data_IF_614552398173
#
_entry.id   IF_614552398173
#
_cell.length_a   1.000
_cell.length_b   1.000
_cell.length_c   1.000
_cell.angle_alpha   90.00
_cell.angle_beta   90.00
_cell.angle_gamma   90.00
#
_symmetry.space_group_name_H-M   'P 1'
#
loop_
_entity.id
_entity.type
_entity.pdbx_description
1 polymer ?
#
# COMPACT_ATOMS: atom_id res chain seq x y z
N UNK A 1 24.35 -68.77 52.95
CA UNK A 1 25.59 -70.28 53.31
C UNK A 1 25.19 -71.08 51.90
N UNK A 2 25.77 -71.54 51.02
CA UNK A 2 25.98 -72.45 50.08
C UNK A 2 25.16 -71.80 48.99
N UNK A 3 25.57 -71.73 47.56
CA UNK A 3 26.47 -72.52 46.81
C UNK A 3 25.59 -73.99 45.95
N UNK A 4 25.67 -73.72 44.75
CA UNK A 4 26.07 -73.20 43.76
C UNK A 4 25.09 -74.03 42.59
N UNK A 5 24.99 -73.32 41.28
CA UNK A 5 24.54 -74.50 40.12
C UNK A 5 24.67 -73.64 38.78
N UNK A 6 25.09 -73.52 38.20
CA UNK A 6 25.70 -73.42 36.56
C UNK A 6 24.94 -74.52 35.47
N UNK A 7 23.45 -74.12 34.89
CA UNK A 7 23.38 -74.99 33.40
C UNK A 7 23.09 -73.48 32.42
N UNK A 8 23.99 -73.80 31.43
CA UNK A 8 24.42 -73.32 29.78
C UNK A 8 23.49 -74.03 29.06
N UNK A 9 22.46 -73.34 28.03
CA UNK A 9 22.67 -73.96 26.39
C UNK A 9 21.53 -73.57 25.96
N UNK A 10 21.73 -72.36 24.70
CA UNK A 10 20.88 -72.38 23.99
C UNK A 10 19.64 -71.55 23.38
N UNK A 11 19.41 -70.67 22.78
CA UNK A 11 17.91 -70.09 22.30
C UNK A 11 17.79 -68.68 22.23
N UNK A 12 18.84 -67.60 21.95
CA UNK A 12 18.53 -67.23 19.91
C UNK A 12 16.91 -66.48 20.42
N UNK A 13 17.39 -65.04 20.29
CA UNK A 13 17.09 -63.77 18.89
C UNK A 13 15.28 -63.67 19.74
N UNK A 14 15.37 -61.94 20.35
CA UNK A 14 14.15 -61.05 19.47
C UNK A 14 14.19 -59.77 20.52
N UNK A 15 14.93 -58.51 19.92
CA UNK A 15 14.37 -57.26 20.01
C UNK A 15 14.71 -56.88 21.31
N UNK A 16 15.63 -55.66 21.12
CA UNK A 16 16.27 -54.45 21.54
C UNK A 16 16.99 -54.01 21.68
N UNK A 17 17.24 -52.77 20.53
CA UNK A 17 17.69 -51.71 20.43
C UNK A 17 17.61 -50.38 19.43
N UNK A 18 17.14 -49.77 20.56
CA UNK A 18 17.58 -48.36 21.02
C UNK A 18 18.30 -47.25 19.59
N UNK A 19 17.95 -46.62 19.14
CA UNK A 19 18.22 -45.07 18.37
C UNK A 19 19.76 -44.46 18.72
N UNK A 20 20.56 -44.27 18.82
CA UNK A 20 21.43 -43.47 18.72
C UNK A 20 22.54 -43.54 17.38
N UNK A 21 22.89 -42.20 17.19
CA UNK A 21 23.66 -41.37 16.45
C UNK A 21 24.17 -41.79 15.52
N UNK A 22 23.76 -41.44 14.19
CA UNK A 22 24.51 -41.24 12.85
C UNK A 22 25.57 -40.17 12.96
N UNK A 23 26.51 -40.91 13.30
CA UNK A 23 28.24 -40.60 12.94
C UNK A 23 28.58 -40.43 11.77
N UNK A 24 28.79 -40.01 10.98
CA UNK A 24 29.39 -40.47 9.26
C UNK A 24 30.86 -40.50 9.48
N UNK A 25 31.57 -41.94 9.31
CA UNK A 25 32.76 -42.24 9.30
C UNK A 25 33.55 -41.22 7.87
N UNK A 26 34.58 -40.17 8.57
CA UNK A 26 35.26 -39.91 7.22
C UNK A 26 36.00 -41.05 6.84
N UNK A 27 35.92 -41.64 6.05
CA UNK A 27 36.69 -42.36 5.04
C UNK A 27 38.20 -42.31 4.63
N UNK A 28 39.34 -42.32 5.17
CA UNK A 28 40.76 -41.63 5.21
C UNK A 28 40.97 -42.72 3.69
N UNK A 29 41.07 -42.56 2.78
CA UNK A 29 41.80 -43.12 1.67
C UNK A 29 43.15 -43.39 1.73
N UNK A 30 43.80 -44.69 2.24
CA UNK A 30 45.56 -44.89 2.11
C UNK A 30 45.75 -45.23 0.81
N UNK A 31 46.66 -44.76 0.19
CA UNK A 31 47.23 -44.97 -0.83
C UNK A 31 47.37 -46.81 -1.52
N UNK A 32 46.93 -47.31 -2.43
CA UNK A 32 47.36 -47.97 -3.60
C UNK A 32 45.92 -48.25 -4.40
N UNK A 33 46.48 -47.94 -6.09
CA UNK A 33 45.79 -47.35 -7.09
C UNK A 33 44.29 -47.64 -6.76
N UNK A 34 43.80 -46.32 -7.65
CA UNK A 34 42.58 -45.80 -8.44
C UNK A 34 41.05 -45.50 -7.55
N UNK A 35 41.41 -44.84 -6.80
CA UNK A 35 40.16 -43.92 -6.91
C UNK A 35 39.98 -42.34 -7.54
N UNK A 36 39.94 -43.14 -8.84
CA UNK A 36 39.30 -42.25 -9.80
C UNK A 36 38.08 -41.29 -9.42
N UNK A 37 38.17 -40.31 -8.68
CA UNK A 37 37.38 -38.80 -8.16
C UNK A 37 37.30 -38.65 -9.49
N UNK A 38 35.85 -38.49 -10.19
CA UNK A 38 34.99 -38.10 -11.24
C UNK A 38 35.52 -36.51 -11.52
N UNK A 39 36.29 -36.11 -12.56
CA UNK A 39 36.89 -34.50 -12.90
C UNK A 39 36.28 -33.38 -12.14
N UNK A 40 34.77 -33.86 -12.60
CA UNK A 40 33.25 -33.32 -12.05
C UNK A 40 33.40 -32.55 -10.48
N UNK A 41 34.18 -33.79 -9.83
CA UNK A 41 34.13 -33.80 -8.18
C UNK A 41 35.28 -32.58 -7.75
N UNK A 42 35.65 -31.50 -8.52
CA UNK A 42 36.66 -30.76 -8.30
C UNK A 42 35.81 -29.76 -7.61
N UNK A 43 36.17 -29.20 -6.31
CA UNK A 43 35.86 -28.22 -5.31
C UNK A 43 34.82 -27.69 -5.94
N UNK A 44 32.98 -27.65 -5.67
CA UNK A 44 32.43 -26.73 -6.20
C UNK A 44 33.14 -25.25 -5.57
N UNK A 45 33.10 -24.58 -6.54
CA UNK A 45 33.76 -22.81 -6.49
C UNK A 45 32.23 -22.22 -6.15
N UNK A 46 32.19 -21.50 -4.97
CA UNK A 46 30.74 -21.06 -4.81
C UNK A 46 30.10 -20.26 -6.05
N UNK A 47 29.23 -20.44 -6.51
CA UNK A 47 28.85 -19.32 -8.09
C UNK A 47 28.82 -18.02 -7.01
N UNK A 48 29.18 -17.63 -8.26
CA UNK A 48 29.31 -15.42 -7.52
C UNK A 48 27.74 -15.20 -8.74
N UNK A 49 27.03 -15.17 -7.91
CA UNK A 49 25.55 -14.49 -8.57
C UNK A 49 25.69 -12.55 -8.34
N UNK A 50 25.98 -12.29 -9.82
CA UNK A 50 25.83 -10.52 -9.20
C UNK A 50 24.72 -10.32 -10.29
N UNK A 51 23.76 -9.62 -9.47
CA UNK A 51 23.13 -8.58 -9.57
C UNK A 51 23.10 -7.03 -9.43
N UNK A 52 23.10 -6.94 -11.23
CA UNK A 52 23.04 -5.18 -11.26
C UNK A 52 21.73 -4.47 -11.10
N UNK A 53 21.36 -3.84 -10.58
CA UNK A 53 20.20 -3.15 -10.70
C UNK A 53 19.85 -1.75 -11.60
N UNK A 54 19.01 -1.20 -12.12
CA UNK A 54 19.14 0.34 -12.14
C UNK A 54 18.73 1.13 -11.15
N UNK A 55 19.32 2.16 -11.17
CA UNK A 55 19.66 3.17 -10.29
C UNK A 55 19.02 4.60 -11.44
N UNK A 56 18.30 4.27 -11.81
CA UNK A 56 18.00 5.23 -12.64
C UNK A 56 16.59 5.93 -12.15
N UNK A 57 16.82 7.71 -12.13
CA UNK A 57 15.55 8.38 -11.34
C UNK A 57 14.08 7.69 -12.09
N UNK A 58 13.99 6.99 -13.68
CA UNK A 58 13.17 6.49 -14.30
C UNK A 58 12.12 5.37 -13.24
N UNK A 59 12.92 4.79 -11.96
CA UNK A 59 12.57 3.77 -11.60
C UNK A 59 11.74 4.12 -10.53
N UNK A 60 11.93 5.52 -10.41
CA UNK A 60 10.74 5.99 -9.14
C UNK A 60 9.22 6.18 -10.21
N UNK A 61 9.40 6.36 -11.90
CA UNK A 61 8.05 6.43 -12.34
C UNK A 61 7.12 5.39 -11.75
N UNK A 62 5.72 5.73 -12.13
CA UNK A 62 4.20 4.69 -11.79
C UNK A 62 4.98 3.65 -12.78
N UNK A 63 4.81 2.69 -12.50
CA UNK A 63 4.94 1.52 -13.17
C UNK A 63 3.47 1.39 -14.67
N UNK A 64 2.54 1.65 -13.99
CA UNK A 64 1.25 1.76 -15.32
C UNK A 64 1.21 3.18 -15.23
N UNK A 65 1.71 3.33 -17.09
CA UNK A 65 1.64 4.96 -16.79
C UNK A 65 1.03 5.04 -18.24
N UNK A 66 -0.02 6.31 -18.06
CA UNK A 66 -0.99 6.49 -19.42
C UNK A 66 0.27 7.03 -20.16
N UNK A 67 0.05 6.97 -21.31
CA UNK A 67 0.69 7.64 -22.64
C UNK A 67 0.21 8.60 -23.30
N UNK A 68 -1.24 8.72 -23.31
CA UNK A 68 -1.95 9.91 -24.02
C UNK A 68 -1.79 11.16 -23.50
N UNK A 69 -0.96 11.58 -22.25
CA UNK A 69 -0.17 13.09 -22.35
C UNK A 69 1.52 13.01 -22.16
N UNK A 70 1.92 14.30 -22.22
CA UNK A 70 3.37 14.14 -22.35
C UNK A 70 4.40 14.44 -20.69
N UNK A 71 4.49 12.91 -19.74
CA UNK A 71 4.70 13.22 -18.47
C UNK A 71 3.80 11.74 -18.02
N UNK A 72 4.27 12.25 -16.78
CA UNK A 72 4.12 10.93 -15.55
C UNK A 72 3.36 12.05 -14.24
N UNK A 73 3.58 13.45 -14.21
CA UNK A 73 3.24 13.45 -12.77
C UNK A 73 1.87 14.36 -12.93
N UNK A 74 1.47 14.53 -11.69
CA UNK A 74 0.04 15.60 -11.62
C UNK A 74 0.41 16.50 -12.51
N UNK A 75 0.93 17.09 -12.65
CA UNK A 75 0.73 18.37 -13.19
C UNK A 75 0.79 18.15 -14.76
N UNK A 76 1.27 16.94 -15.29
CA UNK A 76 1.15 16.95 -16.83
C UNK A 76 -0.23 16.37 -16.99
N UNK A 77 -1.16 15.56 -16.37
CA UNK A 77 -1.95 15.42 -16.86
C UNK A 77 -2.53 14.30 -15.69
N UNK A 78 -3.42 13.16 -15.59
CA UNK A 78 -4.10 12.49 -14.91
C UNK A 78 -4.41 11.27 -15.52
N UNK A 79 -3.60 10.02 -15.02
CA UNK A 79 -3.76 8.50 -15.57
C UNK A 79 -5.57 7.73 -15.59
N UNK A 80 -6.06 7.97 -16.54
CA UNK A 80 -7.23 7.45 -16.15
C UNK A 80 -7.20 5.84 -17.36
N UNK A 81 -6.22 5.05 -17.82
CA UNK A 81 -6.24 4.32 -18.44
C UNK A 81 -6.74 3.01 -17.41
N UNK A 82 -7.40 2.51 -16.26
CA UNK A 82 -7.53 1.48 -15.42
C UNK A 82 -7.86 0.47 -16.58
N UNK A 83 -7.46 -0.72 -16.46
CA UNK A 83 -8.33 -1.73 -17.27
C UNK A 83 -8.48 -2.93 -16.66
N UNK A 84 -9.86 -3.19 -15.64
CA UNK A 84 -10.54 -4.16 -14.82
C UNK A 84 -9.96 -5.84 -15.63
N UNK A 85 -9.64 -5.94 -17.19
CA UNK A 85 -9.52 -7.43 -17.66
C UNK A 85 -7.99 -7.24 -17.74
N UNK A 86 -7.04 -6.48 -16.82
CA UNK A 86 -5.55 -6.57 -17.13
C UNK A 86 -5.52 -7.04 -15.30
N UNK A 87 -4.40 -8.05 -15.04
CA UNK A 87 -3.80 -8.25 -13.97
C UNK A 87 -2.59 -7.20 -13.40
N UNK A 88 -2.51 -6.63 -12.49
CA UNK A 88 -1.41 -5.71 -12.46
C UNK A 88 -0.56 -5.93 -11.21
N UNK A 89 0.37 -6.53 -11.03
CA UNK A 89 1.63 -6.90 -10.31
C UNK A 89 2.24 -5.29 -9.77
N UNK A 90 2.12 -5.67 -8.22
CA UNK A 90 2.74 -4.54 -7.40
C UNK A 90 3.19 -5.45 -5.82
N UNK A 91 2.62 -4.10 -5.17
CA UNK A 91 2.57 -4.37 -3.59
C UNK A 91 1.92 -5.51 -3.05
N UNK A 92 0.60 -5.41 -3.29
CA UNK A 92 -1.07 -5.77 -3.17
C UNK A 92 -0.83 -7.14 -3.97
N UNK A 93 -1.61 -8.24 -3.57
CA UNK A 93 -2.56 -9.15 -4.31
C UNK A 93 -3.30 -9.05 -4.98
N UNK A 94 -3.17 -9.22 -6.46
CA UNK A 94 -4.13 -8.47 -7.28
C UNK A 94 -5.74 -9.31 -6.85
N UNK A 95 -5.32 -10.49 -6.55
CA UNK A 95 -6.94 -11.12 -6.42
C UNK A 95 -7.69 -11.15 -4.88
N UNK A 96 -6.80 -10.54 -4.25
CA UNK A 96 -7.20 -10.28 -2.89
C UNK A 96 -7.99 -8.43 -2.52
N UNK A 97 -8.82 -8.14 -1.36
CA UNK A 97 -9.10 -7.34 -0.70
C UNK A 97 -8.76 -6.45 0.38
N UNK A 98 -8.64 -5.49 0.63
CA UNK A 98 -8.10 -4.88 1.68
C UNK A 98 -9.12 -3.90 2.38
N UNK A 99 -8.97 -3.41 3.48
CA UNK A 99 -9.65 -2.33 4.60
C UNK A 99 -8.46 -1.30 4.72
N UNK A 100 -8.36 -0.36 5.06
CA UNK A 100 -6.99 0.76 5.39
C UNK A 100 -7.72 0.64 6.94
N UNK A 101 -6.58 0.74 7.54
CA UNK A 101 -6.93 0.37 9.18
C UNK A 101 -6.01 1.58 9.70
N UNK A 102 -6.42 2.61 10.08
CA UNK A 102 -5.96 4.00 10.42
C UNK A 102 -4.97 3.82 11.94
N UNK A 103 -5.51 3.12 12.43
CA UNK A 103 -4.88 2.68 13.77
C UNK A 103 -3.55 2.05 14.44
N UNK A 104 -3.11 1.21 12.96
CA UNK A 104 -1.98 0.74 12.88
C UNK A 104 -0.72 1.82 12.78
N UNK A 105 0.20 1.06 14.54
CA UNK A 105 0.96 1.69 14.53
C UNK A 105 2.35 1.82 13.52
N UNK A 106 3.40 2.75 14.05
CA UNK A 106 4.76 2.43 13.67
C UNK A 106 5.62 1.85 14.35
N UNK A 107 6.22 0.73 13.73
CA UNK A 107 6.68 -0.33 15.02
C UNK A 107 7.91 0.39 15.68
N UNK A 108 7.76 0.18 17.10
CA UNK A 108 8.36 1.35 17.83
C UNK A 108 9.56 0.47 17.97
N UNK A 109 9.72 -1.14 17.89
CA UNK A 109 10.59 -2.07 18.42
C UNK A 109 11.98 -2.26 17.38
N UNK A 110 13.59 -1.72 18.24
CA UNK A 110 14.57 -1.99 17.50
C UNK A 110 15.29 -3.29 17.05
N UNK A 111 15.26 -3.48 15.83
CA UNK A 111 16.42 -5.04 15.16
C UNK A 111 17.77 -4.90 16.14
N UNK A 112 17.43 -5.61 17.05
CA UNK A 112 19.12 -5.14 18.17
C UNK A 112 18.69 -4.07 19.32
N UNK A 113 19.74 -4.55 19.82
CA UNK A 113 19.88 -3.00 20.93
C UNK A 113 20.46 -1.76 20.37
N UNK A 114 19.94 -1.16 20.14
CA UNK A 114 19.84 0.72 19.38
C UNK A 114 18.63 1.36 18.53
N UNK A 115 18.75 2.20 17.89
CA UNK A 115 17.51 2.64 17.23
C UNK A 115 16.71 1.78 16.32
N UNK A 116 15.31 1.66 16.27
CA UNK A 116 14.64 1.13 15.31
C UNK A 116 15.26 1.00 14.11
N UNK A 117 15.55 2.76 13.54
CA UNK A 117 15.53 3.10 12.51
C UNK A 117 16.98 3.75 11.93
N UNK A 118 17.77 3.60 10.83
CA UNK A 118 18.61 3.88 10.58
C UNK A 118 18.84 5.40 11.16
N UNK A 119 17.01 5.97 10.58
CA UNK A 119 17.22 7.29 10.14
C UNK A 119 16.27 7.47 11.55
N UNK A 120 16.21 8.83 12.36
CA UNK A 120 14.89 9.10 12.57
C UNK A 120 13.42 9.28 11.98
N UNK A 121 12.40 8.18 12.81
CA UNK A 121 11.07 7.80 12.07
C UNK A 121 9.97 8.48 12.81
N UNK A 122 9.07 9.37 12.43
CA UNK A 122 8.17 9.83 13.29
C UNK A 122 7.11 8.79 13.41
N UNK A 123 7.31 8.24 14.88
CA UNK A 123 6.66 7.55 15.14
C UNK A 123 5.23 7.47 15.64
N UNK A 124 4.65 8.47 15.40
CA UNK A 124 2.83 9.34 15.69
C UNK A 124 2.24 9.10 14.49
N UNK A 125 3.08 8.71 13.45
CA UNK A 125 2.47 8.26 11.93
C UNK A 125 1.59 6.92 11.69
N UNK A 126 0.50 7.19 11.48
CA UNK A 126 -0.73 6.02 11.68
C UNK A 126 -0.75 4.96 10.17
N UNK A 127 -1.21 4.05 10.14
CA UNK A 127 -2.18 3.51 8.73
C UNK A 127 -1.01 2.43 7.95
N UNK A 128 -2.14 1.45 7.64
CA UNK A 128 -1.93 0.42 6.75
C UNK A 128 -2.92 -0.24 6.22
N UNK A 129 -2.78 -0.77 4.97
CA UNK A 129 -3.24 -1.72 4.66
C UNK A 129 -3.76 -3.14 4.91
N UNK A 130 -4.82 -3.89 5.30
CA UNK A 130 -5.18 -4.93 6.00
C UNK A 130 -6.16 -6.16 5.01
N UNK A 131 -5.05 -7.02 4.85
CA UNK A 131 -6.43 -7.82 4.28
C UNK A 131 -7.53 -8.26 4.86
N UNK A 132 -8.29 -8.28 3.80
CA UNK A 132 -9.91 -8.67 4.18
C UNK A 132 -10.71 -8.95 2.62
N UNK A 133 -10.88 -10.02 2.66
CA UNK A 133 -11.73 -10.46 1.61
C UNK A 133 -13.13 -10.50 1.53
N UNK A 134 -13.44 -10.24 3.18
CA UNK A 134 -15.00 -10.35 3.40
C UNK A 134 -15.19 -8.65 3.03
N UNK A 135 -14.95 -7.80 2.97
CA UNK A 135 -15.19 -6.45 2.33
C UNK A 135 -15.44 -6.30 1.04
N UNK A 136 -16.81 -5.64 0.67
CA UNK A 136 -17.49 -5.56 -0.64
C UNK A 136 -16.85 -4.32 -0.69
N UNK A 137 -16.56 -3.85 -2.02
CA UNK A 137 -15.68 -2.33 -2.38
C UNK A 137 -17.47 -2.02 -3.06
N UNK A 138 -17.08 -0.45 -3.01
CA UNK A 138 -18.33 0.67 -3.00
C UNK A 138 -17.68 1.89 -2.18
N UNK A 139 -18.18 3.11 -2.59
CA UNK A 139 -18.75 4.45 -1.85
C UNK A 139 -18.69 3.77 -0.99
N UNK A 140 -18.03 5.23 0.06
CA UNK A 140 -18.51 4.83 1.50
C UNK A 140 -17.97 3.38 2.16
N UNK A 141 -17.48 2.64 1.33
CA UNK A 141 -17.29 1.15 2.10
C UNK A 141 -15.88 1.05 2.14
N UNK A 142 -15.35 1.04 3.30
CA UNK A 142 -13.88 0.85 3.67
C UNK A 142 -13.85 -0.75 3.10
N UNK A 143 -13.29 -0.84 1.67
CA UNK A 143 -12.53 -2.16 0.91
C UNK A 143 -12.28 -1.25 -0.13
N UNK A 144 -11.15 -1.74 -0.45
CA UNK A 144 -10.24 -1.48 -1.79
C UNK A 144 -9.88 -3.04 -2.27
N UNK A 145 -9.84 -3.03 -3.56
CA UNK A 145 -9.05 -4.39 -4.70
C UNK A 145 -7.64 -4.01 -4.94
N UNK A 146 -6.97 -4.84 -4.34
CA UNK A 146 -6.29 -5.28 -4.31
C UNK A 146 -5.68 -5.20 -5.81
N UNK A 147 -5.78 -5.82 -7.01
CA UNK A 147 -5.58 -5.02 -8.36
C UNK A 147 -5.60 -3.66 -8.75
N UNK A 148 -6.82 -3.04 -8.26
CA UNK A 148 -7.11 -1.32 -8.36
C UNK A 148 -6.08 -0.90 -7.85
N UNK A 149 -5.39 -0.93 -6.25
CA UNK A 149 -4.13 -0.93 -5.52
C UNK A 149 -3.00 -0.82 -6.30
N UNK A 150 -2.51 -1.85 -7.08
CA UNK A 150 -1.73 -2.51 -7.74
C UNK A 150 -1.68 -1.37 -8.75
N UNK A 151 -2.30 -1.45 -9.60
CA UNK A 151 -2.72 -0.07 -10.82
C UNK A 151 -1.97 1.31 -9.97
N UNK A 152 -2.99 2.03 -9.13
CA UNK A 152 -2.93 2.88 -8.50
C UNK A 152 -1.80 3.36 -7.93
N UNK A 153 -0.59 2.27 -7.09
CA UNK A 153 0.06 3.00 -6.42
C UNK A 153 1.72 2.49 -7.04
N UNK A 154 1.80 1.66 -7.55
CA UNK A 154 2.97 0.73 -7.98
C UNK A 154 4.27 1.80 -8.66
N UNK A 155 5.27 1.67 -8.04
CA UNK A 155 6.33 2.46 -8.97
C UNK A 155 7.10 1.31 -9.34
N UNK A 156 7.76 1.60 -10.35
CA UNK A 156 9.03 0.34 -10.92
C UNK A 156 9.84 -0.41 -10.06
N UNK A 157 10.78 0.86 -9.28
CA UNK A 157 11.28 0.15 -8.14
C UNK A 157 10.70 -0.63 -7.01
N UNK A 158 9.08 -0.74 -6.31
CA UNK A 158 8.53 -1.32 -6.00
C UNK A 158 8.21 -2.59 -6.49
N UNK A 159 7.90 -3.01 -7.76
CA UNK A 159 7.34 -4.26 -8.45
C UNK A 159 8.82 -4.70 -8.25
N UNK A 160 10.18 -4.55 -8.63
CA UNK A 160 11.31 -4.58 -8.60
C UNK A 160 11.68 -5.30 -6.83
N UNK A 161 11.77 -4.17 -6.07
CA UNK A 161 11.70 -4.64 -4.62
C UNK A 161 10.52 -6.13 -4.34
N UNK A 162 9.85 -5.96 -4.45
CA UNK A 162 8.56 -7.00 -4.73
C UNK A 162 9.32 -8.47 -5.01
N UNK A 163 9.72 -8.49 -6.29
CA UNK A 163 10.08 -9.85 -6.93
C UNK A 163 11.29 -10.15 -6.44
N UNK A 164 12.17 -9.08 -6.05
CA UNK A 164 13.65 -9.60 -5.55
C UNK A 164 13.44 -10.08 -4.06
N UNK A 165 12.77 -9.45 -3.35
CA UNK A 165 13.30 -9.96 -1.80
C UNK A 165 11.56 -9.39 -0.90
N UNK A 166 10.98 -9.49 -2.03
CA UNK A 166 8.88 -9.40 -1.01
C UNK A 166 8.76 -7.77 -0.52
N UNK A 167 9.44 -7.38 -1.47
CA UNK A 167 9.07 -5.98 -1.10
C UNK A 167 10.02 -5.11 0.12
N UNK A 168 9.66 -3.79 0.07
CA UNK A 168 10.34 -2.85 1.14
C UNK A 168 9.18 -2.70 2.59
N UNK A 169 10.13 -3.42 3.74
CA UNK A 169 9.66 -3.71 4.84
C UNK A 169 9.94 -2.63 5.60
N UNK A 170 8.78 -2.43 6.52
CA UNK A 170 9.05 -1.40 7.84
C UNK A 170 10.40 -1.90 8.54
N UNK A 171 10.49 -3.12 9.37
CA UNK A 171 10.80 -3.81 9.91
C UNK A 171 11.34 -5.50 9.66
N UNK A 172 12.65 -6.17 9.67
CA UNK A 172 12.82 -7.40 9.10
C UNK A 172 12.45 -8.19 10.63
N UNK A 173 12.00 -7.79 11.93
CA UNK A 173 11.85 -8.74 13.16
C UNK A 173 10.68 -8.81 12.97
N UNK A 174 9.36 -8.48 12.10
CA UNK A 174 8.05 -8.71 12.46
C UNK A 174 7.61 -8.45 13.61
N UNK A 175 6.13 -7.59 13.42
CA UNK A 175 5.30 -6.90 14.57
C UNK A 175 4.32 -7.01 14.59
N UNK A 176 3.16 -7.66 16.11
CA UNK A 176 1.93 -7.90 16.34
C UNK A 176 1.48 -6.57 15.78
N UNK A 177 0.79 -6.02 14.93
CA UNK A 177 -0.07 -5.28 14.47
C UNK A 177 -1.51 -5.76 14.69
N UNK A 178 -1.71 -7.06 14.71
CA UNK A 178 -3.15 -7.18 14.63
C UNK A 178 -3.37 -8.26 15.89
N UNK A 179 -4.77 -7.01 16.66
CA UNK A 179 -4.64 -7.63 18.07
C UNK A 179 -5.69 -9.05 17.76
N UNK A 180 -5.46 -9.69 18.90
CA UNK A 180 -6.51 -10.88 18.58
C UNK A 180 -6.51 -11.96 17.80
N UNK A 181 -5.18 -12.14 16.89
CA UNK A 181 -4.78 -13.32 15.97
C UNK A 181 -4.12 -13.87 16.35
N UNK A 182 -3.63 -14.59 17.93
CA UNK A 182 -2.82 -15.21 18.65
C UNK A 182 -1.44 -14.47 18.81
N UNK A 183 -0.94 -13.58 18.19
CA UNK A 183 0.10 -12.48 18.65
C UNK A 183 1.00 -13.31 17.37
N UNK A 184 0.19 -13.22 16.46
CA UNK A 184 1.33 -13.81 15.10
C UNK A 184 2.21 -12.41 14.88
N UNK A 185 3.03 -12.51 14.08
CA UNK A 185 4.01 -11.64 13.38
C UNK A 185 3.59 -10.93 11.91
N UNK A 186 3.61 -10.31 12.41
CA UNK A 186 2.99 -9.54 10.10
C UNK A 186 4.24 -8.56 10.07
N UNK A 187 4.87 -8.43 8.61
CA UNK A 187 5.52 -7.34 7.77
C UNK A 187 5.08 -6.59 7.29
N UNK A 188 4.84 -5.09 7.48
CA UNK A 188 4.51 -3.79 6.66
C UNK A 188 4.90 -3.69 5.96
N UNK A 189 4.69 -3.59 4.73
CA UNK A 189 5.26 -3.75 3.37
C UNK A 189 5.12 -2.16 2.86
N UNK A 190 6.12 -1.35 2.44
CA UNK A 190 6.13 -0.16 2.32
C UNK A 190 6.08 0.22 1.00
N UNK A 191 4.96 1.41 0.17
CA UNK A 191 5.43 1.83 -1.06
C UNK A 191 6.62 2.71 -1.07
N UNK A 192 7.22 3.06 -2.24
CA UNK A 192 8.55 4.06 -2.42
C UNK A 192 8.21 5.27 -2.40
N UNK A 193 8.94 5.97 -0.65
CA UNK A 193 8.72 6.66 -0.37
C UNK A 193 10.77 7.56 0.04
N UNK A 194 10.99 7.77 -0.98
CA UNK A 194 12.67 8.07 -1.18
C UNK A 194 12.83 9.82 -1.42
N UNK A 195 13.56 11.09 -0.99
CA UNK A 195 13.71 11.62 -1.45
C UNK A 195 13.42 12.42 -3.03
N UNK A 196 12.96 13.41 -2.98
CA UNK A 196 12.78 14.11 -4.56
C UNK A 196 11.75 13.31 -5.72
N UNK A 197 10.96 11.94 -5.12
CA UNK A 197 9.99 11.65 -5.26
C UNK A 197 8.97 12.52 -6.28
N UNK A 198 8.67 12.67 -7.31
CA UNK A 198 7.24 13.15 -8.02
C UNK A 198 5.84 12.82 -7.51
N UNK A 199 5.25 13.29 -7.44
CA UNK A 199 3.66 12.75 -7.17
C UNK A 199 3.51 12.27 -9.03
N UNK A 200 2.10 11.37 -8.68
CA UNK A 200 1.22 11.56 -9.91
C UNK A 200 -0.35 11.11 -9.39
N UNK A 201 -1.19 11.22 -10.46
CA UNK A 201 -2.00 11.39 -10.24
C UNK A 201 -2.91 10.37 -11.09
N UNK A 202 -4.24 9.55 -10.65
CA UNK A 202 -4.92 8.39 -11.24
C UNK A 202 -6.13 8.76 -10.81
N UNK A 203 -7.05 8.17 -11.92
CA UNK A 203 -8.51 8.57 -11.91
C UNK A 203 -9.34 7.55 -12.64
N UNK A 204 -10.18 6.64 -12.42
CA UNK A 204 -10.93 5.60 -13.27
C UNK A 204 -12.40 6.32 -12.83
N UNK A 205 -13.31 5.89 -14.19
CA UNK A 205 -14.48 6.54 -14.25
C UNK A 205 -15.77 5.53 -13.58
N UNK A 206 -14.95 4.38 -13.31
CA UNK A 206 -16.04 3.54 -12.37
C UNK A 206 -15.37 2.94 -11.36
N UNK A 207 -14.37 4.38 -10.44
CA UNK A 207 -13.75 3.99 -9.66
C UNK A 207 -14.58 3.20 -8.02
N UNK A 208 -15.62 3.49 -7.92
CA UNK A 208 -16.39 3.40 -6.75
C UNK A 208 -16.22 1.57 -6.76
N UNK A 209 -16.59 0.84 -7.91
CA UNK A 209 -16.36 -0.43 -7.41
C UNK A 209 -15.24 -1.02 -7.29
N UNK A 210 -14.23 -0.33 -7.11
CA UNK A 210 -12.41 -0.58 -6.69
C UNK A 210 -12.42 0.06 -5.85
N UNK A 211 -12.99 0.93 -4.54
CA UNK A 211 -12.25 1.57 -3.83
C UNK A 211 -13.23 2.74 -2.95
N UNK A 212 -13.01 2.73 -1.58
CA UNK A 212 -14.31 3.35 -1.04
C UNK A 212 -14.92 4.78 -1.44
N UNK A 213 -14.26 5.58 -2.35
CA UNK A 213 -14.39 6.54 -2.79
C UNK A 213 -15.35 6.83 -4.12
N UNK A 214 -16.12 8.17 -4.54
CA UNK A 214 -16.74 8.33 -5.78
C UNK A 214 -16.29 7.59 -7.01
N UNK A 215 -16.66 7.62 -7.95
CA UNK A 215 -16.29 7.17 -9.39
C UNK A 215 -15.68 8.75 -10.07
N UNK A 216 -14.73 8.66 -10.66
CA UNK A 216 -13.92 9.99 -11.34
C UNK A 216 -12.90 10.37 -9.90
N UNK A 217 -13.19 10.38 -8.59
CA UNK A 217 -12.03 10.38 -7.55
C UNK A 217 -10.71 10.40 -8.72
N UNK A 218 -10.06 11.66 -7.97
CA UNK A 218 -8.23 11.73 -8.37
C UNK A 218 -7.72 11.26 -7.05
N UNK A 219 -7.05 10.41 -7.41
CA UNK A 219 -5.74 9.96 -6.23
C UNK A 219 -4.77 10.56 -7.07
N UNK A 220 -4.03 11.32 -5.88
CA UNK A 220 -2.89 11.38 -5.57
C UNK A 220 -1.78 10.89 -4.90
N UNK A 221 -0.71 10.36 -5.40
CA UNK A 221 0.23 9.43 -4.87
C UNK A 221 1.77 10.22 -4.79
N UNK A 222 2.10 10.53 -3.59
CA UNK A 222 3.51 11.16 -3.47
C UNK A 222 4.25 10.56 -2.05
N UNK A 223 5.35 10.82 -1.75
CA UNK A 223 6.18 10.57 -1.09
C UNK A 223 6.76 11.76 -0.38
N UNK A 224 6.57 11.77 1.36
CA UNK A 224 6.38 13.43 1.95
C UNK A 224 8.12 13.21 2.42
N UNK A 225 8.76 12.34 2.15
CA UNK A 225 9.91 12.01 1.93
C UNK A 225 10.41 13.88 1.77
N UNK A 226 11.60 14.41 2.40
CA UNK A 226 12.49 14.94 1.95
C UNK A 226 12.41 15.65 0.52
N UNK A 227 11.99 16.92 0.09
CA UNK A 227 12.67 17.11 -1.52
C UNK A 227 14.12 17.67 -1.26
N UNK A 228 15.20 16.80 -0.29
CA UNK A 228 16.33 17.87 -0.48
C UNK A 228 16.44 18.35 0.76
N UNK A 229 15.72 18.65 1.58
CA UNK A 229 15.52 18.96 2.94
C UNK A 229 15.85 18.14 4.51
N UNK A 230 16.50 18.52 4.96
CA UNK A 230 17.37 17.72 6.09
C UNK A 230 15.94 17.66 6.84
N UNK A 231 15.53 16.97 7.59
CA UNK A 231 14.48 16.96 8.51
C UNK A 231 14.79 16.34 9.79
N UNK A 232 14.24 16.47 10.87
CA UNK A 232 14.24 15.97 12.40
C UNK A 232 13.79 14.51 12.44
N UNK A 233 12.57 14.15 11.90
CA UNK A 233 12.28 12.99 11.39
C UNK A 233 11.39 12.88 10.29
N UNK A 234 11.43 11.63 9.94
CA UNK A 234 10.67 11.19 8.77
C UNK A 234 9.60 10.46 8.71
N UNK A 235 8.37 10.70 8.30
CA UNK A 235 7.25 9.66 7.72
C UNK A 235 7.72 9.02 6.75
N UNK A 236 7.43 7.69 7.61
CA UNK A 236 7.64 6.51 6.66
C UNK A 236 7.14 5.63 5.51
N UNK A 237 6.25 6.52 5.36
CA UNK A 237 4.74 5.88 4.72
C UNK A 237 4.50 7.12 3.44
N UNK A 238 4.65 6.45 2.39
CA UNK A 238 4.46 6.94 1.27
C UNK A 238 2.52 7.35 1.50
N UNK A 239 2.20 8.09 0.39
CA UNK A 239 0.45 8.28 0.72
C UNK A 239 -0.49 8.36 -0.62
N UNK A 240 -1.44 8.08 -0.52
CA UNK A 240 -2.77 8.17 -0.99
C UNK A 240 -3.34 9.50 -0.64
N UNK A 241 -3.41 10.37 -1.19
CA UNK A 241 -4.47 11.30 -1.35
C UNK A 241 -5.50 11.25 -2.33
N UNK A 242 -6.68 11.15 -1.76
CA UNK A 242 -8.14 11.29 -2.61
C UNK A 242 -8.59 12.85 -2.85
N UNK A 243 -8.30 13.21 -4.00
CA UNK A 243 -8.22 14.88 -4.34
C UNK A 243 -9.74 15.06 -5.19
N UNK A 244 -10.41 15.76 -4.65
CA UNK A 244 -11.96 16.69 -5.04
C UNK A 244 -12.92 15.97 -3.63
N UNK A 245 -13.75 15.93 -4.14
CA UNK A 245 -15.48 15.86 -3.09
C UNK A 245 -15.16 14.38 -2.19
N UNK A 246 -14.52 14.49 -1.28
CA UNK A 246 -14.54 13.79 -0.23
C UNK A 246 -15.66 13.82 0.67
N UNK A 247 -16.92 12.90 0.29
CA UNK A 247 -18.05 12.99 0.98
C UNK A 247 -17.66 11.65 2.00
N UNK A 248 -18.38 12.18 3.33
CA UNK A 248 -18.40 11.00 4.12
C UNK A 248 -19.62 11.30 4.88
N UNK A 249 -20.34 9.89 4.32
CA UNK A 249 -21.82 10.01 5.11
C UNK A 249 -22.36 10.16 6.20
N UNK A 250 -23.40 11.12 6.92
CA UNK A 250 -23.87 11.41 7.78
C UNK A 250 -24.79 9.90 7.95
N UNK A 251 -24.69 9.71 9.13
CA UNK A 251 -25.97 8.14 9.42
C UNK A 251 -27.15 8.78 10.76
N UNK A 252 -28.31 8.25 10.64
CA UNK A 252 -29.06 8.41 12.30
C UNK A 252 -28.38 7.74 12.96
N UNK A 253 -29.85 8.17 14.20
CA UNK A 253 -29.47 7.04 15.10
C UNK A 253 -29.78 6.01 15.07
N UNK A 254 -30.39 4.99 14.14
CA UNK A 254 -30.61 4.07 13.71
C UNK A 254 -29.35 3.28 12.52
N UNK A 255 -28.39 4.44 11.83
CA UNK A 255 -27.63 3.77 11.52
C UNK A 255 -27.84 4.29 9.95
N UNK A 256 -29.25 4.65 9.51
CA UNK A 256 -29.67 4.94 8.15
C UNK A 256 -28.79 5.85 7.53
N UNK A 257 -28.77 5.79 6.36
CA UNK A 257 -28.02 6.96 5.86
C UNK A 257 -28.92 8.15 5.01
N UNK A 258 -28.53 9.31 5.84
CA UNK A 258 -29.33 10.80 5.51
C UNK A 258 -28.82 11.80 4.85
N UNK A 259 -27.38 11.29 4.79
CA UNK A 259 -26.82 12.90 4.00
C UNK A 259 -25.12 11.94 3.85
N UNK A 260 -24.68 13.32 3.02
CA UNK A 260 -22.88 13.28 3.14
C UNK A 260 -22.54 14.83 3.45
N UNK A 261 -21.22 14.55 3.71
CA UNK A 261 -20.75 15.93 3.71
C UNK A 261 -19.37 15.42 2.91
N UNK A 262 -19.21 16.78 2.24
CA UNK A 262 -18.09 16.57 0.98
C UNK A 262 -17.46 18.33 0.69
N UNK A 263 -15.73 17.94 0.15
CA UNK A 263 -14.95 18.66 0.41
C UNK A 263 -14.50 18.91 -1.68
N UNK A 264 -15.11 20.42 -1.86
CA UNK A 264 -14.78 20.21 -3.59
C UNK A 264 -14.02 21.52 -3.95
N UNK A 265 -13.25 21.13 -5.03
CA UNK A 265 -11.81 22.37 -5.71
C UNK A 265 -12.80 23.21 -6.21
N UNK A 266 -12.95 24.38 -6.25
CA UNK A 266 -13.63 24.83 -7.02
C UNK A 266 -12.94 26.65 -8.02
N UNK A 267 -13.74 27.00 -8.96
CA UNK A 267 -12.89 28.11 -9.57
C UNK A 267 -14.22 28.91 -10.00
N UNK A 268 -13.85 29.82 -11.19
CA UNK A 268 -15.07 30.82 -11.85
C UNK A 268 -15.47 29.72 -12.74
N UNK A 269 -15.80 28.67 -13.31
CA UNK A 269 -16.09 27.81 -14.45
C UNK A 269 -16.98 26.58 -12.91
N UNK A 270 -17.88 26.11 -13.75
CA UNK A 270 -19.24 25.20 -13.51
C UNK A 270 -18.31 23.86 -13.07
N UNK A 271 -18.08 22.72 -12.00
CA UNK A 271 -18.10 21.57 -11.77
C UNK A 271 -19.22 20.92 -11.60
N UNK A 272 -19.64 20.30 -12.24
CA UNK A 272 -20.62 18.96 -11.40
C UNK A 272 -19.77 17.95 -10.20
N UNK A 273 -20.85 18.50 -9.49
CA UNK A 273 -19.82 17.36 -8.33
C UNK A 273 -21.07 15.91 -8.12
N UNK A 274 -20.65 14.70 -8.27
CA UNK A 274 -20.98 13.78 -8.05
C UNK A 274 -21.20 13.22 -6.62
N UNK A 275 -22.52 13.22 -6.05
CA UNK A 275 -22.78 12.18 -4.52
C UNK A 275 -22.55 11.11 -4.43
N UNK A 276 -21.84 10.69 -3.67
CA UNK A 276 -21.82 9.13 -3.17
C UNK A 276 -22.98 8.90 -3.15
N UNK A 277 -24.07 8.58 -3.06
CA UNK A 277 -25.04 7.97 -3.01
C UNK A 277 -26.30 9.21 -3.77
N UNK A 278 -27.43 8.12 -4.46
CA UNK A 278 -28.53 8.29 -4.34
C UNK A 278 -29.58 8.60 -3.68
N UNK A 279 -30.18 10.09 -3.79
CA UNK A 279 -31.09 10.79 -2.70
C UNK A 279 -32.18 11.06 -3.35
N UNK A 280 -33.41 11.22 -3.12
CA UNK A 280 -35.00 11.01 -3.15
C UNK A 280 -34.79 13.44 -3.01
N UNK A 281 -35.19 13.76 -3.98
CA UNK A 281 -35.08 15.16 -3.91
C UNK A 281 -34.29 16.01 -2.95
N UNK A 282 -32.96 16.01 -2.89
CA UNK A 282 -31.80 16.14 -1.99
C UNK A 282 -31.87 18.14 -1.53
N UNK A 283 -31.26 18.07 -1.01
CA UNK A 283 -31.24 19.53 -0.38
C UNK A 283 -29.51 19.48 -0.15
N UNK A 284 -28.68 20.67 -0.96
CA UNK A 284 -27.35 21.16 -0.90
C UNK A 284 -27.38 22.13 -0.35
N UNK A 285 -26.40 22.33 0.87
CA UNK A 285 -25.66 23.50 1.47
C UNK A 285 -24.19 23.31 1.17
N UNK A 286 -23.99 24.58 1.14
CA UNK A 286 -21.99 24.79 0.40
C UNK A 286 -22.00 26.03 1.68
N UNK A 287 -20.92 25.43 2.23
CA UNK A 287 -20.44 26.46 3.39
C UNK A 287 -19.39 27.19 2.35
N UNK A 288 -18.96 28.08 3.14
CA UNK A 288 -18.02 29.37 2.78
C UNK A 288 -16.78 28.51 2.05
N UNK A 289 -16.04 29.60 1.01
CA UNK A 289 -15.15 29.78 0.06
C UNK A 289 -13.86 29.95 1.30
N UNK A 290 -12.60 28.44 1.35
CA UNK A 290 -11.66 29.55 1.39
C UNK A 290 -10.79 30.36 1.72
N UNK A 291 -9.74 30.82 1.63
CA UNK A 291 -9.20 32.30 1.49
C UNK A 291 -7.72 31.76 0.73
N UNK A 292 -7.93 31.84 -0.89
CA UNK A 292 -6.84 31.30 -1.72
C UNK A 292 -6.70 33.05 -2.63
N UNK A 293 -8.46 33.13 -2.51
CA UNK A 293 -8.39 34.22 -3.21
C UNK A 293 -8.81 36.16 -2.96
N UNK A 294 -7.88 37.01 -2.89
CA UNK A 294 -8.74 38.34 -2.32
C UNK A 294 -9.98 38.51 -2.76
N UNK A 295 -10.17 38.29 -4.09
CA UNK A 295 -11.59 38.81 -4.68
C UNK A 295 -12.68 38.20 -3.94
N UNK A 296 -13.58 39.33 -3.84
CA UNK A 296 -15.11 39.23 -2.97
C UNK A 296 -15.92 38.08 -4.13
N UNK A 297 -16.41 37.11 -3.65
CA UNK A 297 -16.97 35.95 -4.20
C UNK A 297 -17.98 35.18 -3.68
N UNK A 298 -19.01 34.87 -3.56
CA UNK A 298 -19.71 33.76 -3.53
C UNK A 298 -20.06 32.48 -4.10
N UNK A 299 -20.47 31.45 -3.07
CA UNK A 299 -20.47 29.93 -4.04
C UNK A 299 -21.85 30.04 -4.95
N UNK A 300 -22.47 29.50 -6.06
CA UNK A 300 -23.45 28.95 -6.74
C UNK A 300 -23.86 28.13 -6.90
N UNK A 301 -24.28 27.24 -6.60
CA UNK A 301 -25.12 26.05 -6.66
C UNK A 301 -26.19 25.66 -7.89
N UNK A 302 -26.56 24.89 -8.99
CA UNK A 302 -27.71 24.52 -9.59
C UNK A 302 -27.72 23.17 -10.25
N UNK A 303 -28.55 22.91 -10.80
CA UNK A 303 -29.24 21.38 -11.33
C UNK A 303 -28.63 20.40 -10.28
N UNK A 304 -29.52 20.59 -9.10
CA UNK A 304 -29.41 19.50 -8.24
C UNK A 304 -30.23 18.43 -8.80
N UNK A 305 -29.53 17.47 -8.93
CA UNK A 305 -30.33 15.59 -8.77
C UNK A 305 -30.03 15.00 -8.02
N UNK A 306 -30.83 14.02 -8.07
CA UNK A 306 -30.49 12.52 -7.38
C UNK A 306 -29.30 12.03 -6.81
N UNK A 307 -28.22 12.57 -8.13
CA UNK A 307 -26.89 12.18 -7.79
C UNK A 307 -25.80 12.77 -8.21
N UNK A 308 -25.96 14.03 -7.90
CA UNK A 308 -24.84 15.36 -8.64
C UNK A 308 -25.55 16.77 -8.66
N UNK A 309 -24.72 17.51 -8.39
CA UNK A 309 -25.11 19.28 -8.41
C UNK A 309 -24.21 20.10 -9.05
N UNK A 310 -24.32 20.97 -9.62
CA UNK A 310 -23.30 22.03 -10.05
C UNK A 310 -23.06 23.07 -9.12
N UNK A 311 -21.35 23.26 -8.99
CA UNK A 311 -21.29 24.16 -8.22
C UNK A 311 -20.19 25.12 -8.94
N UNK A 312 -20.27 26.47 -8.67
CA UNK A 312 -18.97 27.60 -8.97
C UNK A 312 -18.69 28.59 -8.13
N UNK A 313 -17.72 29.07 -7.84
CA UNK A 313 -17.27 30.74 -7.55
C UNK A 313 -17.70 31.45 -8.76
N UNK A 314 -18.52 32.42 -7.73
CA UNK A 314 -18.97 33.77 -8.86
C UNK A 314 -18.33 35.11 -7.56
N UNK A 315 -17.33 35.44 -8.46
CA UNK A 315 -17.10 37.09 -8.13
C UNK A 315 -18.33 38.30 -8.31
N UNK A 316 -17.96 38.60 -7.68
CA UNK A 316 -19.07 39.85 -7.70
C UNK A 316 -19.20 40.55 -9.02
N UNK A 317 -20.09 41.62 -9.27
CA UNK A 317 -20.75 41.80 -10.72
C UNK A 317 -19.18 42.88 -10.95
N UNK A 318 -18.35 43.73 -10.03
CA UNK A 318 -17.06 44.77 -10.47
C UNK A 318 -15.77 44.01 -10.87
N UNK A 319 -15.67 42.47 -10.83
CA UNK A 319 -14.60 41.82 -11.10
C UNK A 319 -14.49 41.18 -12.21
N UNK A 320 -13.84 40.82 -12.90
CA UNK A 320 -13.32 40.28 -13.93
C UNK A 320 -13.38 38.86 -13.99
N UNK A 321 -14.80 38.40 -13.62
CA UNK A 321 -15.11 36.94 -13.56
C UNK A 321 -14.32 36.00 -13.30
N UNK A 322 -12.77 36.55 -12.98
CA UNK A 322 -11.84 35.03 -13.48
C UNK A 322 -11.37 35.13 -11.65
N UNK A 323 -11.95 34.15 -10.81
CA UNK A 323 -11.22 33.87 -9.98
C UNK A 323 -10.28 32.26 -9.81
N UNK A 324 -9.47 32.46 -8.39
CA UNK A 324 -8.32 31.34 -8.33
C UNK A 324 -9.17 30.43 -7.71
N UNK A 325 -8.75 28.91 -7.60
CA UNK A 325 -8.81 28.00 -6.48
C UNK A 325 -8.97 28.13 -5.30
N UNK A 326 -10.63 27.57 -4.95
CA UNK A 326 -11.07 27.86 -3.44
C UNK A 326 -11.61 26.27 -3.53
N UNK A 327 -11.51 26.31 -1.77
CA UNK A 327 -12.12 24.86 -1.26
C UNK A 327 -13.88 25.13 -0.76
N UNK A 328 -14.56 24.01 -0.89
CA UNK A 328 -15.82 24.79 -0.50
C UNK A 328 -16.41 23.44 -0.12
N UNK A 329 -17.03 23.38 1.60
CA UNK A 329 -17.37 22.05 1.78
C UNK A 329 -18.95 22.30 1.70
N UNK A 330 -19.61 21.10 1.29
CA UNK A 330 -20.77 21.02 1.18
C UNK A 330 -21.59 19.74 1.89
#
# INVERSE_FOLDING_TARGET
MRSWGIIIIQGLFIFILCVTGLIIPSISCSASSNCSVPPFVATGVKPNVIIMLDNSGSMKVPMYNDTDFGGWRCNNGTHDDFDPSQTYYGIFDSNKKYRYDSAIPVDPDPWQSGDPYKISVDTTMKGAFVEDNSCTCGSGKNCWDGNFLNWLVTRRIDAARKALVGGKMESRAGYDYITGDGGDLEWKILGNNEPSDGDFCKKYSNSSSYSPFPDNTTFKIYSPANNGSVKSSYDPYAKIEAQGSVAITIKDSSGKDIGEIGTVSIKHHWVTVDLCRKYTDPIVVAGPLSYNGSDPSLVRIKNVTSRSFKIRVQEWMYKDGTHTTEYVHY
#
